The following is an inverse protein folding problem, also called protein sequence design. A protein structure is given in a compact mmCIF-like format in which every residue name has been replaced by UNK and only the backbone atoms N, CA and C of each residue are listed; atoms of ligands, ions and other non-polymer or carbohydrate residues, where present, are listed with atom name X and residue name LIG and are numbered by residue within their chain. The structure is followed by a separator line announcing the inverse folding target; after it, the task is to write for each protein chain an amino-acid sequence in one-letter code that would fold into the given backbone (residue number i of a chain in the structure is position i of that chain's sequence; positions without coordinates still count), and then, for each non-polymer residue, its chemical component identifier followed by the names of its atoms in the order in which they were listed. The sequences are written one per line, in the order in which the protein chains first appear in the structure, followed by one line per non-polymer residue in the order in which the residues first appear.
data_IF_558563280689
#
_entry.id   IF_558563280689
#
_cell.length_a   1.000
_cell.length_b   1.000
_cell.length_c   1.000
_cell.angle_alpha   90.00
_cell.angle_beta   90.00
_cell.angle_gamma   90.00
#
_symmetry.space_group_name_H-M   'P 1'
#
loop_
_entity.id
_entity.type
_entity.pdbx_description
1 polymer ?
#
# COMPACT_ATOMS: atom_id res chain seq x y z
N UNK A 1 6.54 27.15 17.49
CA UNK A 1 5.55 25.75 16.64
C UNK A 1 6.52 25.49 15.41
N UNK A 2 6.84 26.41 14.91
CA UNK A 2 7.67 25.84 13.30
C UNK A 2 8.48 24.62 13.59
N UNK A 3 9.20 24.73 14.61
CA UNK A 3 10.79 23.73 14.92
C UNK A 3 10.13 22.14 15.74
N UNK A 4 9.05 22.43 16.42
CA UNK A 4 8.36 21.41 17.28
C UNK A 4 8.09 20.17 16.07
N UNK A 5 6.88 20.74 14.74
CA UNK A 5 6.22 20.01 13.65
C UNK A 5 7.63 19.61 13.51
N UNK A 6 8.90 20.19 12.40
CA UNK A 6 9.64 19.67 11.59
C UNK A 6 10.67 18.72 12.86
N UNK A 7 10.95 18.53 13.98
CA UNK A 7 11.17 17.75 14.99
C UNK A 7 10.21 16.32 14.72
N UNK A 8 8.79 16.12 14.91
CA UNK A 8 7.97 15.62 15.12
C UNK A 8 7.95 14.74 13.64
N UNK A 9 7.92 15.46 12.28
CA UNK A 9 8.09 14.76 11.10
C UNK A 9 9.53 14.14 10.87
N UNK A 10 10.46 14.58 11.50
CA UNK A 10 11.74 13.52 11.95
C UNK A 10 11.77 12.06 12.53
N UNK A 11 11.17 12.22 14.10
CA UNK A 11 11.10 11.23 14.90
C UNK A 11 9.54 10.62 13.96
N UNK A 12 8.82 11.03 13.37
CA UNK A 12 7.63 9.66 12.50
C UNK A 12 8.39 9.22 11.88
N UNK A 13 9.27 9.95 10.45
CA UNK A 13 10.10 9.25 9.81
C UNK A 13 11.11 8.73 10.18
N UNK A 14 11.96 8.52 11.22
CA UNK A 14 12.96 7.44 11.61
C UNK A 14 12.21 6.52 11.97
N UNK A 15 10.79 6.70 12.89
CA UNK A 15 9.74 5.67 13.28
C UNK A 15 9.48 4.77 11.73
N UNK A 16 9.15 5.49 10.80
CA UNK A 16 8.89 5.00 9.23
C UNK A 16 9.86 3.87 8.96
N UNK A 17 11.44 4.14 9.23
CA UNK A 17 12.33 3.62 8.75
C UNK A 17 12.80 2.40 9.49
N UNK A 18 12.46 2.57 10.88
CA UNK A 18 12.40 1.42 12.09
C UNK A 18 11.58 0.53 11.87
N UNK A 19 10.27 0.61 11.63
CA UNK A 19 9.59 -0.37 11.47
C UNK A 19 9.70 -0.90 9.91
N UNK A 20 10.11 -0.52 9.11
CA UNK A 20 10.40 -0.90 7.86
C UNK A 20 11.65 -2.30 7.77
N UNK A 21 12.58 -1.45 8.50
CA UNK A 21 14.07 -2.56 8.63
C UNK A 21 13.11 -3.84 9.90
N UNK A 22 12.13 -3.88 10.63
CA UNK A 22 11.76 -4.62 11.00
C UNK A 22 11.05 -5.66 10.40
N UNK A 23 9.91 -5.15 9.72
CA UNK A 23 9.06 -5.94 8.42
C UNK A 23 10.63 -7.00 7.77
N UNK A 24 11.40 -6.02 7.24
CA UNK A 24 12.24 -6.56 6.25
C UNK A 24 13.29 -7.83 7.19
N UNK A 25 13.78 -7.35 8.21
CA UNK A 25 14.28 -8.58 8.97
C UNK A 25 13.10 -9.80 9.60
N UNK A 26 12.30 -9.53 9.56
CA UNK A 26 11.27 -10.16 10.26
C UNK A 26 11.53 -11.33 9.68
N UNK A 27 11.12 -12.95 9.67
CA UNK A 27 10.64 -14.07 9.51
C UNK A 27 9.45 -14.54 9.25
N UNK A 28 8.59 -14.28 10.63
CA UNK A 28 7.57 -14.65 11.24
C UNK A 28 6.41 -13.51 10.03
N UNK A 29 5.56 -14.25 9.37
CA UNK A 29 4.59 -13.84 8.75
C UNK A 29 3.34 -12.68 9.83
N UNK A 30 3.44 -13.50 10.98
CA UNK A 30 2.87 -12.61 11.63
C UNK A 30 3.07 -11.49 12.11
N UNK A 31 4.33 -11.52 12.40
CA UNK A 31 4.96 -10.10 13.05
C UNK A 31 5.25 -9.00 11.45
N UNK A 32 5.46 -9.20 10.41
CA UNK A 32 5.22 -9.10 9.17
C UNK A 32 3.93 -8.03 9.36
N UNK A 33 3.02 -8.66 9.31
CA UNK A 33 1.26 -8.29 9.40
C UNK A 33 1.19 -6.80 10.29
N UNK A 34 1.45 -7.43 11.62
CA UNK A 34 1.77 -6.50 12.76
C UNK A 34 2.53 -5.57 12.23
N UNK A 35 3.52 -5.54 11.85
CA UNK A 35 4.20 -4.19 11.76
C UNK A 35 3.98 -3.60 10.55
N UNK A 36 3.39 -3.76 9.53
CA UNK A 36 2.86 -3.49 8.14
C UNK A 36 1.75 -2.65 8.75
N UNK A 37 0.51 -2.99 10.09
CA UNK A 37 -0.35 -2.03 10.26
C UNK A 37 0.06 -1.31 11.12
N UNK A 38 0.91 -1.44 12.24
CA UNK A 38 1.63 -0.56 12.72
C UNK A 38 2.82 1.05 11.82
N UNK A 39 3.04 0.27 10.82
CA UNK A 39 3.62 1.33 9.75
C UNK A 39 2.70 2.10 9.33
N UNK A 40 1.55 2.02 8.63
CA UNK A 40 0.47 2.69 8.56
C UNK A 40 -0.20 3.13 9.11
N UNK A 41 -0.32 3.19 10.79
CA UNK A 41 -0.75 3.95 11.81
C UNK A 41 0.39 5.35 12.19
N UNK A 42 1.55 5.08 11.86
CA UNK A 42 3.01 5.57 11.71
C UNK A 42 2.67 6.56 10.79
N UNK A 43 2.11 5.95 9.37
CA UNK A 43 2.19 6.99 8.19
C UNK A 43 0.70 8.04 8.48
N UNK A 44 0.00 7.42 8.96
CA UNK A 44 -1.55 8.20 9.62
C UNK A 44 -0.98 9.38 10.49
N UNK A 45 -0.67 9.27 11.41
CA UNK A 45 0.07 10.26 12.21
C UNK A 45 1.26 10.85 11.71
N UNK A 46 1.51 10.74 10.75
CA UNK A 46 2.40 11.98 9.87
C UNK A 46 1.54 12.67 8.96
N UNK A 47 0.62 12.11 8.10
CA UNK A 47 -0.22 12.32 7.11
C UNK A 47 -1.58 13.86 8.25
N UNK A 48 -1.49 13.28 9.39
CA UNK A 48 -2.39 14.70 10.20
C UNK A 48 -1.04 15.53 10.82
N UNK A 49 -0.01 15.20 11.04
CA UNK A 49 1.29 16.61 11.36
C UNK A 49 1.37 17.26 9.91
N UNK A 50 1.06 16.84 8.88
CA UNK A 50 1.19 17.54 7.45
C UNK A 50 -0.16 18.19 6.71
N UNK A 51 -1.20 18.17 8.14
CA UNK A 51 -2.05 18.78 7.53
C UNK A 51 -3.24 17.89 6.59
N UNK A 52 -2.98 16.55 6.48
CA UNK A 52 -3.34 15.69 5.35
C UNK A 52 -4.57 15.17 6.36
N UNK A 53 -5.80 15.39 7.15
CA UNK A 53 -6.34 14.82 7.96
C UNK A 53 -7.49 13.60 7.41
N UNK A 54 -7.63 14.06 5.81
CA UNK A 54 -8.49 12.94 4.91
C UNK A 54 -7.96 11.81 4.98
N UNK A 55 -6.78 12.36 4.41
CA UNK A 55 -5.70 10.69 3.61
C UNK A 55 -5.12 10.24 5.62
N UNK A 56 -5.34 10.67 5.93
CA UNK A 56 -4.60 9.72 7.48
C UNK A 56 -5.35 9.08 7.93
N UNK A 57 -7.36 9.83 7.95
CA UNK A 57 -8.40 8.87 7.84
C UNK A 57 -8.42 7.33 7.26
N UNK A 58 -8.04 8.17 6.18
CA UNK A 58 -7.89 6.63 5.22
C UNK A 58 -7.06 5.72 5.19
N UNK A 59 -5.92 5.78 5.24
CA UNK A 59 -4.54 4.98 5.98
C UNK A 59 -4.49 4.35 7.16
N UNK A 60 -5.27 5.21 8.36
CA UNK A 60 -5.60 4.24 9.37
C UNK A 60 -6.73 3.18 9.19
N UNK A 61 -7.94 3.47 8.23
CA UNK A 61 -8.82 2.51 8.35
C UNK A 61 -8.55 1.60 7.34
N UNK A 62 -7.63 1.90 6.23
CA UNK A 62 -7.36 0.72 5.40
C UNK A 62 -6.20 -0.03 6.02
N UNK A 63 -5.36 1.04 5.68
CA UNK A 63 -3.98 0.29 6.10
C UNK A 63 -3.62 -0.46 7.37
N UNK A 64 -3.92 0.56 8.42
CA UNK A 64 -3.95 -0.28 9.65
C UNK A 64 -5.17 -1.03 10.07
N UNK A 65 -6.06 -1.17 9.73
CA UNK A 65 -7.70 -1.86 9.58
C UNK A 65 -7.57 -2.73 8.99
N UNK A 66 -8.56 -2.28 7.92
CA UNK A 66 -9.25 -3.66 7.23
C UNK A 66 -8.11 -4.43 6.54
N UNK A 67 -6.61 -3.79 6.14
CA UNK A 67 -5.45 -5.10 5.89
C UNK A 67 -5.30 -5.21 6.81
N UNK A 68 -4.83 -5.30 7.75
CA UNK A 68 -4.31 -6.16 8.76
C UNK A 68 -5.20 -7.20 9.37
N UNK A 69 -6.71 -6.87 9.17
CA UNK A 69 -8.12 -8.02 9.72
C UNK A 69 -7.69 -8.94 8.43
N UNK A 70 -7.92 -8.59 7.18
CA UNK A 70 -7.74 -9.46 6.10
C UNK A 70 -6.20 -10.38 6.19
N UNK A 71 -5.49 -9.59 6.01
CA UNK A 71 -3.79 -10.59 6.21
C UNK A 71 -3.69 -11.12 7.27
N UNK A 72 -4.44 -11.35 8.46
CA UNK A 72 -4.80 -12.17 9.50
C UNK A 72 -5.14 -13.58 9.45
N UNK A 73 -6.60 -13.13 9.04
CA UNK A 73 -7.61 -14.18 8.15
C UNK A 73 -7.03 -14.96 7.19
N UNK A 74 -6.45 -13.92 6.21
CA UNK A 74 -5.35 -15.22 5.58
C UNK A 74 -4.41 -15.60 5.73
N UNK A 75 -3.82 -15.88 6.52
CA UNK A 75 -2.75 -16.62 7.65
C UNK A 75 -3.17 -17.67 8.27
N UNK A 76 -4.83 -17.61 8.43
CA UNK A 76 -5.72 -18.43 9.28
C UNK A 76 -5.25 -19.99 8.36
N UNK A 77 -5.84 -19.91 6.85
CA UNK A 77 -5.48 -20.53 5.94
C UNK A 77 -4.19 -21.17 5.56
N UNK A 78 -2.93 -20.43 5.65
CA UNK A 78 -1.79 -20.59 5.64
C UNK A 78 -0.92 -21.54 6.77
N UNK A 79 -0.70 -23.00 6.34
CA UNK A 79 0.23 -23.86 7.41
C UNK A 79 1.57 -23.65 6.95
N UNK A 80 2.07 -23.11 8.54
CA UNK A 80 3.52 -22.90 8.30
C UNK A 80 4.01 -21.69 8.03
N UNK A 81 3.42 -20.40 8.39
CA UNK A 81 3.36 -19.18 7.64
C UNK A 81 4.69 -18.71 8.35
N UNK A 82 5.85 -19.09 7.99
CA UNK A 82 7.33 -18.67 7.56
C UNK A 82 7.86 -18.10 6.57
N UNK A 83 8.31 -16.93 6.39
CA UNK A 83 9.21 -16.94 5.74
C UNK A 83 10.52 -18.14 5.48
N UNK A 84 10.40 -18.76 3.97
CA UNK A 84 12.08 -19.19 3.42
C UNK A 84 12.62 -18.61 3.40
N UNK A 85 14.32 -19.00 4.24
CA UNK A 85 15.32 -18.15 4.40
C UNK A 85 15.75 -17.91 2.90
N UNK A 86 15.79 -16.39 2.27
CA UNK A 86 16.72 -15.96 1.21
C UNK A 86 17.36 -16.83 0.74
N UNK A 87 18.01 -17.62 0.07
CA UNK A 87 18.83 -17.99 -0.87
C UNK A 87 19.91 -16.96 -1.21
N UNK A 88 21.29 -17.16 -0.58
CA UNK A 88 22.33 -16.32 -0.73
C UNK A 88 22.51 -16.57 -2.31
N UNK A 89 21.56 -15.74 -3.24
CA UNK A 89 21.52 -14.69 -4.41
C UNK A 89 23.14 -13.96 -4.59
N UNK A 90 23.60 -14.41 -5.21
CA UNK A 90 25.12 -14.00 -5.70
C UNK A 90 24.95 -12.36 -6.14
N UNK A 91 26.28 -11.66 -5.97
CA UNK A 91 26.40 -10.19 -6.19
C UNK A 91 25.41 -9.75 -7.37
N UNK A 92 25.68 -10.60 -8.49
CA UNK A 92 25.01 -10.75 -9.85
C UNK A 92 23.56 -10.31 -10.18
N UNK A 93 23.07 -10.84 -8.47
CA UNK A 93 21.52 -10.18 -9.07
C UNK A 93 21.06 -9.30 -7.85
N UNK A 94 21.84 -9.17 -7.02
CA UNK A 94 21.45 -7.51 -6.17
C UNK A 94 22.39 -6.36 -6.94
N UNK A 95 23.27 -6.30 -7.71
CA UNK A 95 23.84 -5.64 -8.59
C UNK A 95 22.59 -4.12 -9.16
N UNK A 96 21.77 -5.32 -9.90
CA UNK A 96 20.88 -4.66 -10.53
C UNK A 96 19.57 -4.10 -9.92
N UNK A 97 19.43 -4.83 -9.05
CA UNK A 97 18.22 -4.52 -7.96
C UNK A 97 18.62 -3.20 -7.32
N UNK A 98 19.85 -2.58 -6.55
CA UNK A 98 20.61 -1.45 -6.09
C UNK A 98 20.79 -0.62 -7.00
N UNK A 99 21.15 -0.77 -8.47
CA UNK A 99 21.01 0.64 -9.61
C UNK A 99 20.26 0.79 -9.26
N UNK A 100 18.64 -0.05 -9.74
CA UNK A 100 17.35 0.66 -9.54
C UNK A 100 16.60 1.56 -9.05
N UNK A 101 17.45 0.58 -7.45
CA UNK A 101 16.69 1.49 -6.56
C UNK A 101 17.27 2.55 -5.91
N UNK A 102 18.96 2.81 -6.17
CA UNK A 102 19.64 4.35 -5.99
C UNK A 102 19.31 4.96 -7.22
N UNK A 103 18.86 4.96 -8.40
CA UNK A 103 18.35 5.56 -9.54
C UNK A 103 17.05 6.38 -9.33
N UNK A 104 15.71 5.02 -8.73
CA UNK A 104 14.25 5.50 -8.61
C UNK A 104 14.50 6.30 -7.42
N UNK A 105 15.42 6.57 -6.34
CA UNK A 105 15.52 7.15 -5.05
C UNK A 105 16.35 8.89 -5.77
N UNK A 106 16.86 8.81 -6.36
CA UNK A 106 18.15 9.79 -7.07
C UNK A 106 16.70 10.70 -7.80
N UNK A 107 15.98 9.86 -8.16
CA UNK A 107 15.10 11.02 -9.38
C UNK A 107 14.13 11.36 -8.75
N UNK A 108 13.24 10.66 -7.27
CA UNK A 108 12.61 11.07 -6.15
C UNK A 108 13.02 12.26 -5.57
N UNK A 109 14.40 12.43 -5.57
CA UNK A 109 15.55 13.46 -4.59
C UNK A 109 15.38 14.24 -5.78
N UNK A 110 15.27 14.31 -6.73
CA UNK A 110 15.61 15.55 -7.63
C UNK A 110 14.46 15.92 -8.24
N UNK A 111 12.88 15.61 -7.83
CA UNK A 111 11.86 15.80 -8.05
C UNK A 111 11.26 16.68 -6.81
N UNK A 112 11.83 16.17 -5.70
CA UNK A 112 11.78 16.78 -4.37
C UNK A 112 12.46 18.10 -4.24
N UNK A 113 13.16 18.40 -4.63
CA UNK A 113 14.40 19.41 -4.22
C UNK A 113 13.08 20.99 -5.41
N UNK A 114 12.82 20.20 -6.69
CA UNK A 114 11.31 21.62 -7.37
C UNK A 114 10.43 21.47 -6.52
N UNK A 115 10.00 21.32 -5.57
CA UNK A 115 9.11 21.53 -4.67
C UNK A 115 8.60 22.95 -4.16
N UNK A 116 7.87 23.43 -3.87
CA UNK A 116 7.68 24.93 -3.07
C UNK A 116 8.10 24.28 -1.27
N UNK A 117 8.64 24.86 -0.62
CA UNK A 117 8.61 24.76 0.74
C UNK A 117 7.35 24.30 1.66
N UNK A 118 7.56 23.55 2.26
CA UNK A 118 6.54 23.01 3.15
C UNK A 118 5.47 24.41 4.10
N UNK A 119 4.63 24.94 3.53
CA UNK A 119 3.36 25.75 4.42
C UNK A 119 4.46 26.93 3.54
N UNK A 120 4.36 27.24 2.36
CA UNK A 120 4.72 28.82 1.71
C UNK A 120 3.38 28.70 1.23
N UNK A 121 2.71 30.11 1.94
CA UNK A 121 1.76 30.64 1.40
C UNK A 121 1.28 30.91 -0.22
N UNK A 122 2.34 31.30 -0.52
CA UNK A 122 2.80 31.45 -2.07
C UNK A 122 2.66 30.11 -2.79
N UNK A 123 2.75 29.10 -2.45
CA UNK A 123 3.02 28.26 -3.42
C UNK A 123 1.73 27.80 -4.02
N UNK A 124 2.10 27.50 -5.41
CA UNK A 124 0.84 27.83 -7.11
C UNK A 124 -0.32 26.84 -6.44
N UNK A 125 -0.64 25.96 -5.51
CA UNK A 125 -1.65 25.48 -5.14
C UNK A 125 -2.23 26.51 -4.54
N UNK A 126 -1.68 27.35 -3.51
CA UNK A 126 -2.39 28.01 -2.85
C UNK A 126 -3.18 29.59 -3.69
N UNK A 127 -2.31 29.75 -4.38
CA UNK A 127 -2.60 30.88 -5.06
C UNK A 127 -3.69 30.56 -6.36
N UNK A 128 -3.47 29.22 -7.02
CA UNK A 128 -4.39 29.43 -7.80
C UNK A 128 -5.70 28.00 -8.06
N UNK A 129 -5.78 26.95 -7.30
CA UNK A 129 -6.38 26.25 -7.59
C UNK A 129 -7.29 26.17 -5.83
N UNK A 130 -6.46 26.20 -4.76
CA UNK A 130 -7.20 26.24 -3.58
C UNK A 130 -8.67 27.28 -3.17
N UNK A 131 -7.81 28.38 -3.66
CA UNK A 131 -8.87 29.54 -3.45
C UNK A 131 -10.54 29.13 -4.15
N UNK A 132 -10.04 28.44 -5.48
CA UNK A 132 -11.71 28.25 -6.67
C UNK A 132 -12.01 27.22 -5.54
N UNK A 133 -11.34 26.05 -5.06
CA UNK A 133 -11.93 24.80 -4.51
C UNK A 133 -13.04 25.40 -3.71
N UNK A 134 -12.15 25.94 -2.55
CA UNK A 134 -12.72 26.68 -1.19
C UNK A 134 -14.11 27.96 -1.42
N UNK A 135 -14.19 28.50 -2.30
CA UNK A 135 -14.83 29.69 -2.81
C UNK A 135 -16.36 28.70 -3.38
N UNK A 136 -15.93 27.84 -4.40
CA UNK A 136 -16.85 27.33 -5.13
C UNK A 136 -17.57 26.29 -4.83
N UNK A 137 -16.90 25.07 -4.15
CA UNK A 137 -17.50 24.22 -3.37
C UNK A 137 -18.94 24.27 -2.51
N UNK A 138 -18.88 25.10 -1.73
CA UNK A 138 -20.06 25.67 -0.91
C UNK A 138 -21.30 26.04 -1.84
N UNK A 139 -20.70 26.70 -2.79
CA UNK A 139 -21.76 27.91 -2.98
C UNK A 139 -22.69 27.07 -4.24
N UNK A 140 -21.63 25.97 -5.22
CA UNK A 140 -22.36 25.46 -6.49
C UNK A 140 -22.72 24.05 -6.41
N UNK A 141 -22.00 23.82 -5.45
CA UNK A 141 -22.37 22.30 -5.42
C UNK A 141 -22.85 21.54 -3.98
N UNK A 142 -22.57 22.52 -3.01
CA UNK A 142 -23.85 22.65 -1.81
C UNK A 142 -23.30 21.54 -0.95
N UNK A 143 -22.15 20.81 -1.49
CA UNK A 143 -21.37 20.32 -0.34
C UNK A 143 -20.21 21.06 0.75
N UNK A 144 -20.38 20.55 1.66
CA UNK A 144 -19.69 20.75 3.07
C UNK A 144 -18.23 20.49 2.81
N UNK A 145 -17.97 19.52 2.28
CA UNK A 145 -16.79 18.79 2.73
C UNK A 145 -15.96 18.88 1.20
N UNK A 146 -14.92 20.03 1.03
CA UNK A 146 -14.49 20.26 0.02
C UNK A 146 -13.23 19.60 -0.16
N UNK A 147 -12.88 18.38 -0.29
CA UNK A 147 -11.87 17.29 -0.27
C UNK A 147 -12.92 16.23 -1.03
N UNK A 148 -14.54 15.96 -0.76
CA UNK A 148 -15.54 15.37 -1.05
C UNK A 148 -16.02 16.01 -2.48
N UNK A 149 -15.98 17.07 -2.87
CA UNK A 149 -16.29 18.13 -3.79
C UNK A 149 -15.10 18.16 -5.22
N UNK A 150 -13.88 17.95 -4.79
CA UNK A 150 -12.90 17.98 -5.39
C UNK A 150 -12.80 16.61 -6.32
N UNK A 151 -12.44 15.74 -5.11
CA UNK A 151 -12.87 14.39 -5.61
C UNK A 151 -14.15 13.47 -6.46
N UNK A 152 -15.23 13.99 -5.91
CA UNK A 152 -16.54 13.99 -6.93
C UNK A 152 -16.90 14.39 -8.57
N UNK A 153 -16.47 15.68 -8.40
CA UNK A 153 -16.49 16.96 -9.14
C UNK A 153 -15.41 16.86 -9.83
N UNK A 154 -14.28 18.12 -9.12
CA UNK A 154 -13.50 18.53 -10.03
C UNK A 154 -12.59 17.87 -10.77
N UNK A 155 -12.37 16.88 -9.76
CA UNK A 155 -10.88 15.49 -10.53
C UNK A 155 -11.74 14.67 -10.14
N UNK A 156 -13.30 14.22 -10.53
CA UNK A 156 -13.85 12.85 -10.82
C UNK A 156 -13.19 12.04 -11.79
N UNK A 157 -12.30 12.42 -12.80
CA UNK A 157 -11.55 11.57 -13.40
C UNK A 157 -10.64 11.07 -12.83
N UNK A 158 -9.98 11.38 -11.62
CA UNK A 158 -8.61 10.43 -11.14
C UNK A 158 -9.49 9.48 -10.47
N UNK A 159 -10.57 10.05 -9.34
CA UNK A 159 -11.74 9.10 -8.41
C UNK A 159 -12.24 7.89 -9.24
N UNK A 160 -12.15 7.88 -11.44
CA UNK A 160 -12.75 6.63 -11.52
C UNK A 160 -11.49 5.93 -12.78
N UNK A 161 -9.91 6.36 -11.84
CA UNK A 161 -9.28 5.71 -12.93
C UNK A 161 -8.70 5.04 -11.39
N UNK A 162 -9.13 5.59 -10.05
CA UNK A 162 -8.86 4.82 -8.56
C UNK A 162 -9.65 3.68 -8.94
N UNK A 163 -10.62 3.51 -8.94
CA UNK A 163 -12.32 2.56 -9.33
C UNK A 163 -11.57 1.26 -10.50
N UNK A 164 -11.30 1.85 -11.37
CA UNK A 164 -10.98 1.16 -12.05
C UNK A 164 -9.37 0.29 -11.59
N UNK A 165 -9.01 0.68 -10.96
CA UNK A 165 -7.13 0.16 -10.06
C UNK A 165 -8.13 -1.36 -8.83
N UNK A 166 -8.83 -0.54 -8.12
CA UNK A 166 -9.54 -1.96 -7.24
C UNK A 166 -9.75 -3.00 -8.19
N UNK A 167 -10.61 -2.53 -9.38
CA UNK A 167 -11.87 -3.51 -10.06
C UNK A 167 -10.56 -4.44 -10.74
N UNK A 168 -9.51 -4.05 -11.22
CA UNK A 168 -8.60 -4.62 -11.66
C UNK A 168 -7.86 -5.80 -10.82
N UNK A 169 -7.97 -4.95 -9.58
CA UNK A 169 -6.65 -6.02 -8.23
C UNK A 169 -7.76 -6.96 -8.02
N UNK A 170 -9.41 -6.69 -8.12
CA UNK A 170 -10.44 -7.37 -7.79
C UNK A 170 -10.38 -8.75 -8.68
N UNK A 171 -10.11 -8.40 -9.95
CA UNK A 171 -10.38 -9.92 -11.01
C UNK A 171 -9.02 -10.33 -11.30
N UNK A 172 -7.99 -9.33 -10.70
CA UNK A 172 -6.67 -10.09 -10.71
C UNK A 172 -6.76 -11.36 -9.44
N UNK A 173 -7.32 -10.93 -8.04
CA UNK A 173 -7.57 -11.58 -7.25
C UNK A 173 -8.42 -13.21 -7.92
N UNK A 174 -9.49 -12.69 -8.48
CA UNK A 174 -10.13 -14.07 -8.67
C UNK A 174 -9.49 -15.32 -9.75
N UNK A 175 -8.76 -14.31 -10.67
CA UNK A 175 -8.20 -15.15 -11.84
C UNK A 175 -7.15 -16.00 -10.92
N UNK A 176 -5.99 -15.51 -10.46
CA UNK A 176 -5.32 -16.62 -9.24
C UNK A 176 -6.05 -17.41 -8.79
N UNK A 177 -7.00 -17.48 -7.81
CA UNK A 177 -7.88 -18.12 -7.25
C UNK A 177 -8.45 -19.35 -8.18
N UNK A 178 -9.06 -19.00 -9.62
CA UNK A 178 -9.63 -20.06 -10.55
C UNK A 178 -8.63 -21.06 -11.03
N UNK A 179 -7.43 -20.03 -10.89
CA UNK A 179 -5.92 -21.23 -11.18
C UNK A 179 -5.84 -22.04 -10.17
N UNK A 180 -5.72 -21.37 -9.47
CA UNK A 180 -5.15 -22.73 -7.65
C UNK A 180 -6.44 -23.56 -7.68
N UNK A 181 -7.85 -23.71 -8.14
CA UNK A 181 -8.48 -24.47 -8.47
C UNK A 181 -8.68 -25.35 -9.18
N UNK A 182 -8.12 -25.25 -10.42
CA UNK A 182 -8.39 -25.85 -11.51
C UNK A 182 -7.17 -27.08 -11.42
N UNK A 183 -5.58 -26.80 -10.96
CA UNK A 183 -4.54 -27.44 -10.54
C UNK A 183 -5.16 -28.09 -9.42
N UNK A 184 -5.73 -27.77 -8.73
CA UNK A 184 -5.94 -28.67 -7.16
C UNK A 184 -7.08 -29.81 -8.08
N UNK A 185 -8.09 -29.38 -8.40
CA UNK A 185 -8.66 -30.91 -9.57
C UNK A 185 -8.00 -31.39 -10.41
N UNK A 186 -7.37 -30.54 -11.24
CA UNK A 186 -6.44 -31.96 -12.01
C UNK A 186 -5.32 -32.75 -11.39
N UNK A 187 -4.80 -32.00 -9.99
CA UNK A 187 -3.83 -33.95 -9.45
C UNK A 187 -4.89 -34.32 -8.48
N UNK A 188 -6.73 -33.99 -8.72
CA UNK A 188 -7.29 -35.60 -7.47
C UNK A 188 -7.51 -35.84 -8.68
N UNK A 189 -7.77 -35.52 -10.16
CA UNK A 189 -8.29 -36.51 -11.12
C UNK A 189 -7.12 -37.30 -11.52
N UNK A 190 -5.73 -37.26 -11.17
CA UNK A 190 -4.82 -37.45 -11.70
C UNK A 190 -4.65 -39.19 -10.64
N UNK A 191 -4.44 -38.35 -9.43
CA UNK A 191 -4.87 -39.92 -8.86
C UNK A 191 -5.96 -40.74 -8.54
N UNK A 192 -6.87 -40.21 -9.17
CA UNK A 192 -7.98 -41.64 -8.97
C UNK A 192 -7.84 -42.39 -10.36
N UNK A 193 -7.32 -41.93 -11.34
CA UNK A 193 -7.10 -42.90 -12.58
C UNK A 193 -5.48 -43.54 -12.16
N UNK A 194 -4.78 -43.11 -11.50
CA UNK A 194 -3.61 -44.29 -11.18
C UNK A 194 -4.03 -45.07 -10.31
N UNK A 195 -5.11 -45.13 -9.10
CA UNK A 195 -5.27 -46.05 -8.21
C UNK A 195 -6.56 -47.70 -8.71
N UNK A 196 -7.17 -47.12 -9.96
CA UNK A 196 -7.52 -48.14 -10.56
C UNK A 196 -6.86 -49.11 -12.17
N UNK A 197 -5.61 -49.26 -11.94
CA UNK A 197 -4.71 -50.23 -12.58
C UNK A 197 -3.70 -51.41 -12.15
N UNK A 198 -3.91 -51.40 -10.92
CA UNK A 198 -3.47 -52.25 -10.13
C UNK A 198 -4.32 -53.52 -8.90
N UNK A 199 -5.50 -54.42 -9.85
CA UNK A 199 -6.33 -55.08 -9.47
C UNK A 199 -6.89 -56.31 -10.75
N UNK A 200 -5.87 -57.04 -11.24
CA UNK A 200 -6.07 -58.18 -12.09
C UNK A 200 -5.22 -58.96 -12.34
N UNK A 201 -4.76 -60.08 -12.04
CA UNK A 201 -4.10 -61.22 -12.73
C UNK A 201 -3.55 -61.54 -11.52
N UNK A 202 -3.73 -62.74 -10.72
CA UNK A 202 -3.73 -64.21 -10.21
C UNK A 202 -5.11 -65.33 -9.87
#
# INVERSE_FOLDING_TARGET
MMMAGVLTNILLLALLVFILILVIRSRRLFAVVVLAGAYSLVSAAMFVNLDAVDVAFTEAAVGAGISTVLFLAAMAYLPGAEKTPPEAKGLGHILPALVICCLAGALLILAAIELPPVGDPLAPPHVHVAPRYLEESGSFLHIPNVVTTVLASYRGFDTFGETVVVFTAGLGVLVLLAGATRTARAARTGSDKGGKGGGGDA
#
